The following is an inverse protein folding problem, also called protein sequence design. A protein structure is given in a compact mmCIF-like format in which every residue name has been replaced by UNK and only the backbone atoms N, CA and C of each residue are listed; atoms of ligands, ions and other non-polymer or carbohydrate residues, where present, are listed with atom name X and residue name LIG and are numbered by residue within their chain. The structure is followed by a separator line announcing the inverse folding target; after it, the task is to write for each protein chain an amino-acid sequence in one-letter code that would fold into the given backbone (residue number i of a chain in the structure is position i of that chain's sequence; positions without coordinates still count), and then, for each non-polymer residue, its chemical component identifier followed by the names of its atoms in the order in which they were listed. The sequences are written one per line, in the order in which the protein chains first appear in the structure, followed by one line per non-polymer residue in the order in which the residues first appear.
data_IF_766843291242
#
_entry.id   IF_766843291242
#
_cell.length_a   1.000
_cell.length_b   1.000
_cell.length_c   1.000
_cell.angle_alpha   90.00
_cell.angle_beta   90.00
_cell.angle_gamma   90.00
#
_symmetry.space_group_name_H-M   'P 1'
#
loop_
_entity.id
_entity.type
_entity.pdbx_description
1 polymer ?
#
# COMPACT_ATOMS: atom_id res chain seq x y z
N UNK A 1 9.43 12.31 12.12
CA UNK A 1 9.32 10.64 11.50
C UNK A 1 10.04 10.49 9.70
N UNK A 2 11.00 9.72 9.91
CA UNK A 2 11.28 9.60 8.71
C UNK A 2 10.99 8.43 7.94
N UNK A 3 10.34 8.14 6.35
CA UNK A 3 9.74 7.56 5.87
C UNK A 3 10.64 7.67 4.85
N UNK A 4 10.85 6.26 4.02
CA UNK A 4 11.68 5.94 2.49
C UNK A 4 10.10 6.11 1.53
N UNK A 5 10.27 6.66 0.93
CA UNK A 5 9.15 7.00 -0.26
C UNK A 5 10.04 6.41 -1.94
N UNK A 6 9.81 5.71 -2.97
CA UNK A 6 10.19 5.15 -4.19
C UNK A 6 9.62 6.19 -5.19
N UNK A 7 10.13 6.74 -5.91
CA UNK A 7 9.33 7.38 -7.21
C UNK A 7 9.30 5.93 -8.49
N UNK A 8 7.85 6.34 -8.77
CA UNK A 8 8.24 4.99 -9.80
C UNK A 8 7.11 5.39 -11.30
N UNK A 9 7.78 5.40 -12.60
CA UNK A 9 6.95 6.16 -13.96
C UNK A 9 6.32 4.91 -14.29
N UNK A 10 5.32 4.86 -14.72
CA UNK A 10 4.59 4.18 -16.07
C UNK A 10 4.22 5.03 -16.90
N UNK A 11 4.61 4.98 -17.91
CA UNK A 11 4.26 6.07 -19.55
C UNK A 11 4.44 7.39 -19.07
N UNK A 12 4.77 7.90 -18.44
CA UNK A 12 4.54 9.41 -18.47
C UNK A 12 3.96 9.85 -16.96
N UNK A 13 3.24 9.13 -16.22
CA UNK A 13 2.82 8.98 -15.27
C UNK A 13 3.66 8.82 -13.73
N UNK A 14 3.62 9.58 -13.14
CA UNK A 14 4.51 9.42 -11.57
C UNK A 14 3.84 9.20 -10.66
N UNK A 15 4.62 7.73 -9.72
CA UNK A 15 3.98 7.53 -8.54
C UNK A 15 4.76 7.60 -7.52
N UNK A 16 4.40 8.30 -6.03
CA UNK A 16 5.24 7.95 -5.29
C UNK A 16 4.51 6.72 -4.59
N UNK A 17 5.33 5.83 -4.13
CA UNK A 17 4.53 4.56 -3.26
C UNK A 17 5.74 4.79 -2.02
N UNK A 18 4.40 4.21 -1.10
CA UNK A 18 4.88 4.44 0.07
C UNK A 18 3.95 2.51 0.80
N UNK A 19 5.54 1.83 1.31
CA UNK A 19 5.32 0.81 1.89
C UNK A 19 4.83 1.00 3.36
N UNK A 20 3.31 1.04 3.67
CA UNK A 20 3.03 1.23 5.13
C UNK A 20 3.94 0.10 6.13
N UNK A 21 4.53 -0.72 5.48
CA UNK A 21 4.96 -1.76 6.47
C UNK A 21 6.41 -0.88 7.78
N UNK A 22 6.73 -0.18 6.85
CA UNK A 22 8.16 1.06 7.26
C UNK A 22 7.50 2.02 8.46
N UNK A 23 6.07 2.38 8.07
CA UNK A 23 5.64 3.41 9.03
C UNK A 23 5.00 2.19 10.61
N UNK A 24 5.81 1.92 10.83
CA UNK A 24 5.33 0.69 12.22
C UNK A 24 5.87 0.17 12.72
N UNK A 25 7.40 0.49 12.68
CA UNK A 25 8.91 0.22 13.54
C UNK A 25 9.86 1.18 13.87
N UNK A 26 9.29 2.28 14.85
CA UNK A 26 10.44 2.89 15.64
C UNK A 26 9.07 4.08 16.65
N UNK A 27 9.32 3.36 17.67
CA UNK A 27 8.81 4.19 18.91
C UNK A 27 10.31 4.91 19.10
N UNK A 28 10.14 6.27 18.87
CA UNK A 28 11.40 7.19 19.68
C UNK A 28 11.84 7.07 20.62
N UNK A 29 13.10 5.94 21.25
CA UNK A 29 12.74 5.72 22.92
C UNK A 29 12.72 6.36 23.71
N UNK A 30 11.58 6.30 24.67
CA UNK A 30 12.36 6.60 26.33
C UNK A 30 12.73 5.43 26.89
N UNK A 31 14.01 5.24 27.90
CA UNK A 31 14.14 4.37 28.26
C UNK A 31 13.42 3.85 29.09
N UNK A 32 13.75 2.38 29.56
CA UNK A 32 12.43 2.02 30.91
C UNK A 32 11.76 0.40 30.70
N UNK A 33 12.30 -0.61 31.32
CA UNK A 33 12.49 -1.94 31.06
C UNK A 33 11.29 -2.17 30.94
N UNK A 34 11.41 -4.02 31.04
CA UNK A 34 10.56 -4.96 31.35
C UNK A 34 9.72 -5.82 30.19
N UNK A 35 10.06 -6.84 29.95
CA UNK A 35 9.36 -8.17 30.02
C UNK A 35 8.49 -8.42 28.80
N UNK A 36 8.75 -9.71 27.66
CA UNK A 36 8.19 -10.28 26.86
C UNK A 36 6.03 -10.38 27.64
N UNK A 37 5.97 -10.01 26.36
CA UNK A 37 4.51 -10.62 26.01
C UNK A 37 3.92 -10.60 24.53
N UNK A 38 3.50 -12.04 24.22
CA UNK A 38 2.64 -12.40 23.09
C UNK A 38 2.07 -11.04 22.14
N UNK A 39 2.76 -10.78 20.93
CA UNK A 39 1.87 -9.71 19.89
C UNK A 39 0.74 -10.14 19.05
N UNK A 40 -0.22 -9.51 19.48
CA UNK A 40 -1.33 -9.81 18.71
C UNK A 40 -1.55 -8.69 17.61
N UNK A 41 -1.66 -9.00 16.47
CA UNK A 41 -1.82 -7.89 15.19
C UNK A 41 -2.32 -7.31 14.79
N UNK A 42 -3.29 -6.08 16.40
CA UNK A 42 -4.28 -5.61 15.75
C UNK A 42 -4.13 -4.24 15.98
N UNK A 43 -2.74 -3.90 17.20
CA UNK A 43 -2.70 -2.08 17.50
C UNK A 43 -1.76 -1.66 16.31
N UNK A 44 -1.05 -2.30 15.25
CA UNK A 44 -0.60 -1.70 14.18
C UNK A 44 -1.42 -1.28 13.02
N UNK A 45 -2.44 -1.65 12.79
CA UNK A 45 -3.86 -1.20 12.08
C UNK A 45 -4.26 0.25 12.52
N UNK A 46 -4.76 0.29 13.74
CA UNK A 46 -5.45 1.89 13.79
C UNK A 46 -3.98 2.77 13.72
N UNK A 47 -2.84 2.72 13.77
CA UNK A 47 -1.60 3.56 14.04
C UNK A 47 -1.94 4.33 12.12
N UNK A 48 -2.21 2.85 11.65
CA UNK A 48 -1.86 3.45 9.98
C UNK A 48 -3.21 4.11 9.55
N UNK A 49 -4.22 3.92 10.40
CA UNK A 49 -5.45 4.60 9.94
C UNK A 49 -5.37 5.99 10.27
N UNK A 50 -4.77 6.67 10.93
CA UNK A 50 -5.10 7.87 11.59
C UNK A 50 -3.93 8.91 11.18
N UNK A 51 -3.60 8.92 9.48
CA UNK A 51 -2.75 10.03 9.13
C UNK A 51 -3.74 9.78 8.21
N UNK A 52 -3.89 11.71 7.90
CA UNK A 52 -4.84 12.26 6.87
C UNK A 52 -3.82 11.84 5.45
N UNK A 53 -4.12 10.74 4.73
CA UNK A 53 -3.33 10.32 3.35
C UNK A 53 -3.94 11.95 2.30
N UNK A 54 -5.19 11.92 2.20
CA UNK A 54 -5.62 13.36 1.36
C UNK A 54 -4.71 14.34 1.05
N UNK A 55 -4.17 14.85 2.73
CA UNK A 55 -3.50 15.88 2.96
C UNK A 55 -2.08 15.78 2.77
N UNK A 56 -1.83 14.34 3.10
CA UNK A 56 0.15 13.70 2.83
C UNK A 56 0.00 13.74 1.17
N UNK A 57 -0.82 13.08 0.68
CA UNK A 57 -1.28 13.47 -1.21
C UNK A 57 -0.79 14.69 -1.81
N UNK A 58 -1.78 15.65 -1.30
CA UNK A 58 -1.51 17.09 -1.87
C UNK A 58 0.17 17.42 -1.60
N UNK A 59 0.64 17.21 -0.26
CA UNK A 59 1.79 18.25 0.12
C UNK A 59 3.01 17.36 -0.89
N UNK A 60 2.95 16.03 -0.61
CA UNK A 60 4.04 15.30 -1.33
C UNK A 60 3.99 15.07 -2.78
N UNK A 61 3.06 15.22 -3.64
CA UNK A 61 2.74 15.32 -5.31
C UNK A 61 2.98 16.82 -5.64
N UNK A 62 2.69 17.53 -4.72
CA UNK A 62 2.92 19.21 -5.31
C UNK A 62 4.39 19.16 -6.33
N UNK A 63 4.14 19.76 -7.34
CA UNK A 63 5.41 20.01 -8.20
C UNK A 63 6.07 20.71 -7.76
N UNK A 64 5.53 21.96 -6.89
CA UNK A 64 6.32 23.34 -6.84
C UNK A 64 6.86 23.30 -5.26
N UNK A 65 6.44 22.56 -4.12
CA UNK A 65 6.57 22.08 -2.62
C UNK A 65 6.90 21.06 -2.22
N UNK A 66 6.43 19.75 -3.15
CA UNK A 66 6.89 18.33 -2.84
C UNK A 66 7.97 17.92 -3.82
N UNK A 67 7.90 16.56 -3.67
CA UNK A 67 8.68 15.54 -4.44
C UNK A 67 8.07 15.85 -6.11
N UNK A 68 6.94 15.88 -6.10
CA UNK A 68 6.44 16.21 -7.52
C UNK A 68 5.44 14.71 -8.12
N UNK A 69 4.54 14.48 -8.41
CA UNK A 69 4.05 12.90 -8.81
C UNK A 69 2.16 13.03 -9.33
N UNK A 70 1.94 12.29 -9.95
CA UNK A 70 0.54 12.13 -10.23
C UNK A 70 -0.58 11.54 -9.32
N UNK A 71 0.46 10.82 -8.48
CA UNK A 71 -0.67 10.25 -7.09
C UNK A 71 0.39 9.79 -6.03
N UNK A 72 0.12 9.51 -4.93
CA UNK A 72 0.39 8.94 -4.04
C UNK A 72 0.09 7.26 -3.98
N UNK A 73 0.39 6.07 -4.22
CA UNK A 73 0.05 4.75 -3.73
C UNK A 73 0.61 4.58 -2.42
N UNK A 74 -0.51 4.15 -1.53
CA UNK A 74 0.14 3.38 -0.26
C UNK A 74 0.29 1.74 -0.67
N UNK A 75 0.98 0.65 0.15
CA UNK A 75 1.11 -0.40 -0.25
C UNK A 75 0.78 -1.06 1.41
N UNK A 76 -0.09 -1.67 1.65
CA UNK A 76 -0.27 -2.70 2.70
C UNK A 76 -0.23 -3.68 2.36
N UNK A 77 0.29 -4.69 3.69
CA UNK A 77 0.28 -6.47 3.18
C UNK A 77 -0.33 -6.69 4.42
N UNK A 78 -1.14 -7.72 3.91
CA UNK A 78 -2.52 -8.25 4.86
C UNK A 78 -2.36 -9.95 4.79
N UNK A 79 -2.68 -10.45 6.27
CA UNK A 79 -2.49 -11.81 6.40
C UNK A 79 -3.48 -12.13 5.28
N UNK A 80 -4.61 -11.92 4.98
CA UNK A 80 -5.53 -12.58 4.37
C UNK A 80 -5.90 -11.93 2.74
N UNK A 81 -4.67 -10.89 2.08
CA UNK A 81 -4.72 -10.54 1.16
C UNK A 81 -3.13 -9.87 1.15
N UNK A 82 -2.34 -10.48 0.13
CA UNK A 82 -0.69 -10.58 0.28
C UNK A 82 -0.64 -8.94 0.35
N UNK A 83 -1.02 -8.24 -0.73
CA UNK A 83 -0.83 -6.59 -0.51
C UNK A 83 -2.37 -5.98 -0.96
N UNK A 84 -2.73 -5.16 -0.53
CA UNK A 84 -3.40 -3.50 -1.25
C UNK A 84 -2.44 -2.45 -1.36
N UNK A 85 -3.38 -2.21 -2.91
CA UNK A 85 -3.17 -0.72 -2.70
C UNK A 85 -4.12 0.36 -2.67
N UNK A 86 -3.68 1.43 -2.40
CA UNK A 86 -4.87 2.68 -2.10
C UNK A 86 -3.95 3.40 -2.80
N UNK A 87 -4.72 4.14 -3.65
CA UNK A 87 -4.12 5.37 -4.57
C UNK A 87 -4.77 6.67 -4.25
N UNK A 88 -3.95 7.52 -3.69
CA UNK A 88 -5.12 9.50 -3.85
C UNK A 88 -4.43 10.01 -4.46
N UNK A 89 -4.71 10.69 -5.64
CA UNK A 89 -4.29 11.67 -6.56
C UNK A 89 -4.07 12.86 -6.22
N UNK A 90 -3.31 13.80 -6.70
CA UNK A 90 -2.56 14.92 -6.42
C UNK A 90 -3.10 16.03 -5.76
N UNK A 91 -4.38 15.89 -5.85
CA UNK A 91 -5.18 16.34 -5.43
C UNK A 91 -6.10 16.33 -4.08
N UNK A 92 -5.47 14.78 -3.27
CA UNK A 92 -6.06 14.05 -2.19
C UNK A 92 -7.12 13.03 -2.41
N UNK A 93 -7.80 13.28 -3.34
CA UNK A 93 -8.97 12.71 -3.92
C UNK A 93 -8.52 10.81 -3.96
N UNK A 94 -9.39 10.29 -3.42
CA UNK A 94 -8.84 8.65 -3.89
C UNK A 94 -9.52 8.07 -5.28
N UNK A 95 -8.52 7.38 -5.92
CA UNK A 95 -8.75 7.01 -7.21
C UNK A 95 -9.31 5.54 -7.18
N UNK A 96 -10.59 5.43 -7.83
CA UNK A 96 -10.75 4.51 -7.44
C UNK A 96 -10.33 3.29 -8.71
N UNK A 97 -9.18 3.56 -10.14
CA UNK A 97 -8.73 2.82 -10.76
C UNK A 97 -7.72 3.98 -11.01
N UNK A 98 -6.53 3.05 -11.11
CA UNK A 98 -5.72 3.54 -12.15
C UNK A 98 -4.81 2.58 -13.15
N UNK A 99 -4.77 2.35 -14.31
CA UNK A 99 -3.94 0.57 -14.78
C UNK A 99 -2.31 1.37 -14.80
N UNK A 100 -1.97 2.87 -14.71
CA UNK A 100 -0.73 3.23 -14.49
C UNK A 100 -0.07 2.85 -13.28
N UNK A 101 -1.08 3.29 -12.15
CA UNK A 101 -0.77 2.90 -10.52
C UNK A 101 -1.12 1.89 -10.23
N UNK A 102 -1.49 0.79 -11.26
CA UNK A 102 -1.11 -0.87 -10.80
C UNK A 102 0.16 -1.15 -11.47
N UNK A 103 0.60 -0.91 -12.25
CA UNK A 103 1.89 -1.39 -13.07
C UNK A 103 2.94 -0.72 -11.66
N UNK A 104 2.86 -0.01 -11.76
CA UNK A 104 3.77 0.28 -10.35
C UNK A 104 4.16 0.14 -9.29
N UNK A 105 2.52 -0.01 -8.93
CA UNK A 105 2.22 -0.93 -7.29
C UNK A 105 3.05 -2.41 -7.62
N UNK A 106 2.74 -3.15 -8.74
CA UNK A 106 3.55 -4.50 -9.09
C UNK A 106 4.77 -4.67 -9.14
N UNK A 107 5.29 -3.34 -9.77
CA UNK A 107 6.82 -3.56 -9.83
C UNK A 107 7.26 -3.12 -8.25
N UNK A 108 6.55 -1.93 -7.60
CA UNK A 108 7.17 -1.83 -6.03
C UNK A 108 6.92 -3.06 -5.25
N UNK A 109 6.04 -4.14 -5.24
CA UNK A 109 6.03 -5.29 -4.40
C UNK A 109 6.84 -6.23 -4.80
N UNK A 110 6.97 -6.03 -6.09
CA UNK A 110 8.00 -7.64 -6.51
C UNK A 110 9.35 -6.87 -6.16
N UNK A 111 9.93 -5.34 -6.12
CA UNK A 111 11.16 -5.28 -5.39
C UNK A 111 10.85 -5.43 -3.96
N UNK A 112 9.91 -5.53 -3.54
CA UNK A 112 9.60 -5.22 -1.94
C UNK A 112 9.90 -6.86 -1.87
N UNK A 113 9.45 -7.56 -2.62
CA UNK A 113 9.44 -8.80 -2.20
C UNK A 113 10.85 -9.62 -2.76
N UNK A 114 12.17 -8.96 -3.33
CA UNK A 114 12.97 -9.74 -4.24
C UNK A 114 14.08 -10.75 -3.58
N UNK A 115 14.08 -10.28 -2.46
CA UNK A 115 14.63 -11.42 -1.22
C UNK A 115 13.73 -12.28 -0.73
N UNK A 116 12.95 -12.77 -1.17
CA UNK A 116 12.07 -13.97 -1.06
C UNK A 116 12.23 -14.62 -2.74
N UNK A 117 13.32 -14.73 -3.37
CA UNK A 117 13.39 -15.45 -4.64
C UNK A 117 11.90 -15.17 -6.02
N UNK A 118 12.32 -15.89 -6.62
CA UNK A 118 11.00 -15.49 -7.88
C UNK A 118 9.35 -15.56 -7.63
N UNK A 119 8.55 -14.75 -7.88
CA UNK A 119 7.62 -14.97 -6.84
C UNK A 119 6.20 -14.43 -8.44
N UNK A 120 5.08 -15.13 -8.44
CA UNK A 120 3.80 -14.39 -9.08
C UNK A 120 3.13 -13.67 -8.79
N UNK A 121 2.63 -13.11 -9.03
CA UNK A 121 1.56 -12.15 -8.74
C UNK A 121 -0.11 -12.32 -9.46
N UNK A 122 -1.27 -12.48 -9.14
CA UNK A 122 -2.56 -11.76 -9.55
C UNK A 122 -3.09 -10.82 -8.87
N UNK A 123 -2.82 -9.58 -9.80
CA UNK A 123 -3.98 -8.64 -9.45
C UNK A 123 -5.10 -8.99 -10.06
N UNK A 124 -6.01 -8.98 -9.41
CA UNK A 124 -7.45 -9.25 -9.60
C UNK A 124 -7.77 -7.49 -9.65
N UNK A 125 -8.75 -6.61 -10.78
CA UNK A 125 -9.20 -5.89 -11.02
C UNK A 125 -10.65 -5.91 -10.48
N UNK A 126 -11.18 -6.84 -9.87
CA UNK A 126 -12.55 -6.94 -9.73
C UNK A 126 -12.30 -7.16 -8.07
N UNK A 127 -11.24 -7.55 -7.28
CA UNK A 127 -11.25 -7.22 -5.86
C UNK A 127 -11.30 -6.00 -5.36
N UNK A 128 -12.20 -5.58 -5.65
CA UNK A 128 -12.30 -3.85 -4.58
C UNK A 128 -13.43 -4.17 -3.73
N UNK A 129 -13.17 -3.40 -2.53
CA UNK A 129 -13.74 -2.89 -1.32
C UNK A 129 -13.60 -1.32 -1.09
N UNK A 130 -14.79 -0.88 -0.59
CA UNK A 130 -14.98 0.66 -0.49
C UNK A 130 -14.75 0.39 1.35
N UNK A 131 -13.98 1.18 1.72
CA UNK A 131 -13.88 1.00 3.03
C UNK A 131 -15.05 2.22 3.41
N UNK A 132 -15.40 2.10 4.50
CA UNK A 132 -16.47 3.01 4.89
C UNK A 132 -16.46 4.70 5.05
N UNK A 133 -15.21 5.04 5.23
CA UNK A 133 -14.41 5.91 4.79
C UNK A 133 -14.77 6.65 3.30
N UNK A 134 -14.73 6.06 2.51
CA UNK A 134 -15.29 6.22 0.71
C UNK A 134 -14.18 5.66 0.02
N UNK A 135 -12.81 5.56 0.82
CA UNK A 135 -11.36 4.94 0.35
C UNK A 135 -11.11 3.77 -0.29
N UNK A 136 -11.32 3.23 -1.54
CA UNK A 136 -11.60 2.43 -2.87
C UNK A 136 -9.74 1.64 -2.37
N UNK A 137 -9.86 0.02 -2.23
CA UNK A 137 -8.96 -0.33 -1.96
C UNK A 137 -8.75 -2.01 -3.07
N UNK A 138 -7.95 -1.95 -3.80
CA UNK A 138 -7.27 -3.42 -4.30
C UNK A 138 -6.25 -4.27 -3.91
N UNK A 139 -6.93 -5.81 -4.27
CA UNK A 139 -6.21 -6.16 -3.59
C UNK A 139 -5.44 -7.00 -4.81
N UNK A 140 -3.90 -7.25 -4.38
CA UNK A 140 -2.90 -8.19 -5.38
C UNK A 140 -3.05 -9.78 -3.97
N UNK A 141 -2.82 -10.79 -4.99
CA UNK A 141 -2.44 -12.22 -4.26
C UNK A 141 -1.24 -12.90 -5.17
N UNK A 142 -0.56 -13.36 -3.91
CA UNK A 142 0.70 -13.56 -5.36
C UNK A 142 0.05 -15.53 -5.44
N UNK A 143 0.48 -16.07 -6.46
CA UNK A 143 -0.07 -17.38 -6.49
C UNK A 143 1.39 -17.98 -6.22
N UNK A 144 0.44 -18.76 -4.96
CA UNK A 144 1.59 -19.89 -3.83
C UNK A 144 1.44 -21.17 -5.06
N UNK A 145 2.38 -21.48 -6.06
CA UNK A 145 2.52 -23.20 -6.69
C UNK A 145 0.92 -23.48 -7.08
N UNK A 146 1.20 -23.42 -9.14
CA UNK A 146 0.65 -24.49 -10.39
C UNK A 146 -0.91 -24.60 -9.49
N UNK A 147 -1.72 -23.41 -9.28
CA UNK A 147 -3.06 -23.69 -9.19
C UNK A 147 -3.58 -21.65 -9.03
N UNK A 148 -4.55 -21.68 -9.90
CA UNK A 148 -5.56 -20.73 -9.62
C UNK A 148 -6.24 -21.21 -8.53
N UNK A 149 -6.03 -21.20 -7.45
CA UNK A 149 -7.20 -21.43 -5.95
C UNK A 149 -8.62 -20.18 -6.16
N UNK A 150 -9.42 -21.01 -7.17
CA UNK A 150 -10.67 -20.43 -6.72
C UNK A 150 -11.44 -18.76 -6.59
N UNK A 151 -11.56 -18.38 -7.87
CA UNK A 151 -12.85 -17.08 -7.47
C UNK A 151 -13.69 -17.65 -6.66
N UNK A 152 -13.95 -16.83 -5.70
CA UNK A 152 -15.35 -17.00 -4.95
C UNK A 152 -15.77 -16.19 -5.35
N UNK A 153 -17.13 -16.23 -6.45
CA UNK A 153 -18.35 -15.41 -6.47
C UNK A 153 -18.21 -14.54 -5.48
N UNK A 154 -18.46 -13.23 -5.52
CA UNK A 154 -19.34 -12.49 -5.05
C UNK A 154 -20.81 -12.62 -5.44
N UNK A 155 -21.66 -13.10 -4.78
CA UNK A 155 -22.91 -13.20 -5.02
C UNK A 155 -23.53 -12.21 -5.13
N UNK A 156 -24.95 -12.17 -6.34
CA UNK A 156 -25.44 -11.11 -6.76
C UNK A 156 -26.00 -9.95 -6.12
#
# INVERSE_FOLDING_TARGET
MTVRIDKYDALGNDFLVLDLAQVSSKSAGVSGGAAAATAGASGASAARQALDWPAIARAWCSRTTGAGADGLLLLTRSDDVEARMQLFNSDGSSAEMSGNGARCFAHALYRADAARGERSYHARARTRCRSHAGVWHWCVRECVGGGVVGARAAGK
#
